data_IF_981803449090
#
_entry.id   IF_981803449090
#
_cell.length_a   1.000
_cell.length_b   1.000
_cell.length_c   1.000
_cell.angle_alpha   90.00
_cell.angle_beta   90.00
_cell.angle_gamma   90.00
#
_symmetry.space_group_name_H-M   'P 1'
#
loop_
_entity.id
_entity.type
_entity.pdbx_description
1 polymer ?
#
# COMPACT_ATOMS: atom_id res chain seq x y z
N UNK A 1 2.75 23.30 9.63
CA UNK A 1 1.90 22.33 9.02
C UNK A 1 3.53 21.58 8.52
N UNK A 2 3.75 20.07 8.76
CA UNK A 2 4.41 19.19 7.85
C UNK A 2 4.72 19.88 6.68
N UNK A 3 5.88 19.70 6.13
CA UNK A 3 6.70 20.17 5.07
C UNK A 3 6.53 18.79 4.21
N UNK A 4 5.26 18.92 3.42
CA UNK A 4 5.38 17.63 2.85
C UNK A 4 5.92 17.08 1.41
N UNK A 5 6.37 18.18 0.38
CA UNK A 5 7.88 18.08 -0.21
C UNK A 5 8.87 17.12 0.53
N UNK A 6 9.58 18.10 1.60
CA UNK A 6 10.41 17.14 2.66
C UNK A 6 10.07 15.59 3.27
N UNK A 7 9.48 15.36 3.40
CA UNK A 7 8.49 13.62 3.72
C UNK A 7 8.67 13.29 2.26
N UNK A 8 8.28 13.71 1.11
CA UNK A 8 8.19 12.79 0.07
C UNK A 8 9.34 12.46 -0.53
N UNK A 9 10.41 13.56 -0.19
CA UNK A 9 11.84 13.21 -0.73
C UNK A 9 12.48 11.74 0.27
N UNK A 10 12.33 12.09 1.70
CA UNK A 10 12.39 11.26 2.43
C UNK A 10 12.28 9.27 2.55
N UNK A 11 10.48 9.69 2.50
CA UNK A 11 10.11 8.14 1.87
C UNK A 11 11.04 7.19 0.67
N UNK A 12 10.75 8.51 -0.38
CA UNK A 12 11.77 8.34 -1.99
C UNK A 12 13.32 7.69 -1.48
N UNK A 13 13.61 7.92 -0.65
CA UNK A 13 14.54 7.51 -0.32
C UNK A 13 14.90 6.34 0.56
N UNK A 14 14.07 6.22 1.01
CA UNK A 14 13.85 4.70 2.14
C UNK A 14 13.00 3.53 1.57
N UNK A 15 11.93 3.76 0.42
CA UNK A 15 11.30 3.12 0.45
C UNK A 15 11.07 2.92 -1.18
N UNK A 16 11.13 2.32 -2.15
CA UNK A 16 10.76 1.88 -3.60
C UNK A 16 9.37 1.64 -3.71
N UNK A 17 8.63 2.85 -4.05
CA UNK A 17 7.44 2.94 -3.94
C UNK A 17 6.99 3.47 -5.47
N UNK A 18 7.61 3.50 -6.59
CA UNK A 18 7.17 3.42 -8.01
C UNK A 18 6.37 2.32 -8.10
N UNK A 19 5.25 2.95 -8.73
CA UNK A 19 4.42 2.02 -9.17
C UNK A 19 5.15 0.69 -9.96
N UNK A 20 4.71 -1.00 -9.81
CA UNK A 20 5.36 -2.05 -10.14
C UNK A 20 4.68 -2.89 -10.14
N UNK A 21 4.63 -3.43 -11.66
CA UNK A 21 3.82 -5.01 -11.79
C UNK A 21 4.23 -6.07 -11.28
N UNK A 22 5.72 -5.81 -10.77
CA UNK A 22 6.15 -6.71 -10.17
C UNK A 22 5.70 -6.78 -8.58
N UNK A 23 5.06 -5.97 -7.90
CA UNK A 23 4.73 -5.87 -6.48
C UNK A 23 3.29 -6.26 -6.92
N UNK A 24 3.02 -5.90 -7.72
CA UNK A 24 1.18 -6.46 -8.04
C UNK A 24 1.58 -7.86 -8.40
N UNK A 25 1.95 -8.30 -9.04
CA UNK A 25 2.52 -9.90 -8.82
C UNK A 25 2.59 -10.87 -7.71
N UNK A 26 3.58 -9.70 -6.98
CA UNK A 26 4.07 -10.42 -5.62
C UNK A 26 2.89 -10.08 -4.84
N UNK A 27 1.72 -9.58 -4.71
CA UNK A 27 0.85 -9.13 -3.54
C UNK A 27 -1.18 -9.55 -4.04
N UNK A 28 -0.72 -10.13 -5.14
CA UNK A 28 -1.70 -11.03 -5.83
C UNK A 28 -2.79 -11.39 -5.10
N UNK A 29 -2.53 -12.14 -3.78
CA UNK A 29 -3.63 -13.02 -3.34
C UNK A 29 -3.97 -11.89 -2.33
N UNK A 30 -3.60 -10.59 -1.98
CA UNK A 30 -3.82 -9.05 -0.95
C UNK A 30 -4.95 -8.53 -2.35
N UNK A 31 -4.69 -8.52 -3.00
CA UNK A 31 -5.67 -8.00 -4.54
C UNK A 31 -6.75 -8.38 -4.58
N UNK A 32 -6.60 -9.83 -4.50
CA UNK A 32 -7.89 -10.31 -5.41
C UNK A 32 -9.15 -10.35 -4.17
N UNK A 33 -8.85 -9.92 -2.93
CA UNK A 33 -9.80 -9.02 -2.15
C UNK A 33 -10.22 -8.22 -2.65
N UNK A 34 -10.34 -7.14 -3.23
CA UNK A 34 -10.88 -5.89 -4.08
C UNK A 34 -10.60 -5.84 -5.78
N UNK A 35 -10.14 -7.52 -6.41
CA UNK A 35 -10.33 -7.24 -7.68
C UNK A 35 -11.38 -7.15 -8.36
N UNK A 36 -12.68 -7.24 -7.58
CA UNK A 36 -14.09 -6.89 -8.41
C UNK A 36 -13.97 -4.89 -8.97
N UNK A 37 -13.89 -4.35 -7.90
CA UNK A 37 -13.74 -2.75 -7.41
C UNK A 37 -12.54 -2.40 -7.64
N UNK A 38 -10.95 -2.74 -8.04
CA UNK A 38 -9.48 -2.10 -8.22
C UNK A 38 -9.46 -3.17 -9.56
N UNK A 39 -9.11 -2.03 -10.81
CA UNK A 39 -8.37 -2.94 -12.07
C UNK A 39 -6.97 -3.46 -11.36
N UNK A 40 -6.63 -3.95 -12.14
CA UNK A 40 -4.89 -4.93 -11.46
C UNK A 40 -4.19 -3.51 -11.88
N UNK A 41 -4.38 -3.01 -12.93
CA UNK A 41 -2.92 -1.81 -13.25
C UNK A 41 -2.83 -0.70 -12.67
N UNK A 42 -4.26 -0.54 -11.69
CA UNK A 42 -4.53 0.46 -10.71
C UNK A 42 -3.95 -0.17 -9.28
N UNK A 43 -3.86 -1.32 -9.25
CA UNK A 43 -3.45 -2.18 -7.90
C UNK A 43 -1.81 -1.35 -8.10
N UNK A 44 -0.82 -1.76 -9.34
CA UNK A 44 0.42 -1.85 -9.90
C UNK A 44 0.69 -0.44 -8.90
N UNK A 45 0.08 0.57 -8.86
CA UNK A 45 0.11 2.11 -8.06
C UNK A 45 0.36 1.84 -6.70
N UNK A 46 -0.63 0.73 -5.81
CA UNK A 46 -0.90 0.94 -4.82
C UNK A 46 -0.03 -0.69 -4.27
N UNK A 47 0.51 -1.36 -4.60
CA UNK A 47 1.05 -2.67 -4.09
C UNK A 47 3.12 -2.06 -3.47
N UNK A 48 3.66 -1.52 -3.89
CA UNK A 48 4.35 -1.17 -3.01
C UNK A 48 4.09 -0.59 -2.13
N UNK A 49 3.18 0.11 -1.76
CA UNK A 49 3.11 0.91 -0.80
C UNK A 49 2.32 -0.03 0.65
N UNK A 50 1.41 -1.02 -0.28
CA UNK A 50 0.98 -2.10 0.88
C UNK A 50 1.63 -2.68 1.27
N UNK A 51 2.64 -3.37 0.17
CA UNK A 51 3.68 -4.49 1.28
C UNK A 51 5.09 -3.62 1.47
N UNK A 52 5.10 -1.98 1.37
CA UNK A 52 5.64 -1.72 2.75
C UNK A 52 5.17 -1.32 3.71
N UNK A 53 3.64 -0.63 4.17
CA UNK A 53 3.14 -1.11 5.02
C UNK A 53 2.67 -2.68 6.30
N UNK A 54 2.54 -3.11 5.26
CA UNK A 54 2.32 -4.62 5.60
C UNK A 54 3.50 -4.77 6.22
N UNK A 55 5.08 -4.82 6.21
CA UNK A 55 6.17 -5.22 6.42
C UNK A 55 6.44 -4.36 8.10
N UNK A 56 6.23 -3.21 7.96
CA UNK A 56 6.25 -2.23 8.84
C UNK A 56 4.97 -2.55 10.12
N UNK A 57 3.95 -3.02 9.79
CA UNK A 57 2.68 -3.21 10.77
C UNK A 57 3.76 -4.05 11.97
N UNK A 58 4.23 -5.63 10.89
CA UNK A 58 5.20 -6.60 11.14
C UNK A 58 6.55 -6.06 12.48
N UNK A 59 7.18 -5.27 11.80
CA UNK A 59 8.13 -4.77 12.66
C UNK A 59 8.37 -3.93 13.77
N UNK A 60 6.81 -3.33 13.52
CA UNK A 60 6.54 -2.30 14.57
C UNK A 60 5.59 -2.57 15.89
N UNK A 61 5.13 -4.58 16.04
CA UNK A 61 3.81 -4.69 16.14
C UNK A 61 2.50 -3.99 16.13
N UNK A 62 2.19 -3.77 15.31
CA UNK A 62 1.15 -2.79 15.14
C UNK A 62 0.61 -3.03 14.28
N UNK A 63 -0.97 -2.64 14.57
CA UNK A 63 -2.43 -2.92 13.99
C UNK A 63 -2.80 -1.67 12.98
N UNK A 64 -3.65 -1.53 11.89
CA UNK A 64 -4.13 -0.45 11.32
C UNK A 64 -5.81 -0.57 11.55
N UNK A 65 -6.30 -0.29 12.24
CA UNK A 65 -8.11 0.14 12.43
C UNK A 65 -8.77 0.75 10.92
N UNK A 66 -8.91 -0.20 9.99
CA UNK A 66 -9.72 0.33 8.56
C UNK A 66 -10.97 0.43 9.00
N UNK A 67 -11.98 1.44 8.37
CA UNK A 67 -13.20 1.15 8.17
C UNK A 67 -14.14 1.46 6.68
N UNK A 68 -15.07 0.26 6.58
CA UNK A 68 -15.14 0.31 4.82
C UNK A 68 -15.55 1.35 3.96
N UNK A 69 -15.41 2.58 4.82
CA UNK A 69 -15.71 4.07 3.90
C UNK A 69 -14.41 4.37 2.68
N UNK A 70 -12.99 3.67 3.88
CA UNK A 70 -11.85 3.86 3.11
C UNK A 70 -11.86 3.50 1.65
N UNK A 71 -10.77 3.68 1.13
CA UNK A 71 -10.51 3.06 -0.23
C UNK A 71 -9.96 1.68 -0.29
N UNK A 72 -10.39 1.00 -0.94
CA UNK A 72 -10.10 -0.84 -1.07
C UNK A 72 -8.84 -0.96 -1.14
N UNK A 73 -7.67 -0.41 -1.07
CA UNK A 73 -6.20 -0.62 -0.96
C UNK A 73 -5.94 0.05 0.64
N UNK A 74 -6.51 0.62 1.13
CA UNK A 74 -6.26 0.84 2.30
C UNK A 74 -7.48 -0.53 3.28
N UNK A 75 -8.67 -0.62 3.00
CA UNK A 75 -9.39 -1.60 4.16
C UNK A 75 -9.34 -3.05 3.93
N UNK A 76 -9.01 -3.26 2.59
CA UNK A 76 -8.07 -4.68 2.42
C UNK A 76 -7.19 -5.03 2.17
N UNK A 77 -6.19 -4.05 2.21
CA UNK A 77 -5.12 -4.00 1.85
C UNK A 77 -3.87 -3.98 2.85
N UNK A 78 -4.67 -3.46 4.14
CA UNK A 78 -3.75 -2.53 4.90
C UNK A 78 -4.16 -2.43 6.72
N UNK A 79 -5.50 -2.96 6.40
CA UNK A 79 -6.53 -2.33 7.82
C UNK A 79 -6.13 -4.24 8.61
#
# INVERSE_FOLDING_TARGET
MPDIPTLRAELAALYDLAPSLEAAEASRDIYAKMARVVPYADWAMFAPYVIAINRLKVERNAVILGHNYMTPEIYHGVA
#
